data_IF_968866963852
#
_entry.id   IF_968866963852
#
_cell.length_a   1.000
_cell.length_b   1.000
_cell.length_c   1.000
_cell.angle_alpha   90.00
_cell.angle_beta   90.00
_cell.angle_gamma   90.00
#
_symmetry.space_group_name_H-M   'P 1'
#
loop_
_entity.id
_entity.type
_entity.pdbx_description
1 polymer ?
#
# COMPACT_ATOMS: atom_id res chain seq x y z
N UNK A 1 4.04 14.19 -27.73
CA UNK A 1 3.75 13.88 -26.48
C UNK A 1 4.80 14.01 -25.81
N UNK A 2 5.17 15.49 -24.84
CA UNK A 2 6.33 15.93 -24.41
C UNK A 2 6.46 15.59 -22.93
N UNK A 3 6.92 14.38 -22.66
CA UNK A 3 6.99 13.69 -21.20
C UNK A 3 6.62 14.28 -20.37
N UNK A 4 5.25 15.48 -20.15
CA UNK A 4 4.98 15.94 -19.04
C UNK A 4 4.47 14.46 -17.81
N UNK A 5 4.78 14.92 -16.90
CA UNK A 5 4.28 14.40 -15.77
C UNK A 5 2.83 14.74 -15.42
N UNK A 6 2.08 12.86 -15.66
CA UNK A 6 0.67 13.18 -15.66
C UNK A 6 0.56 12.93 -13.55
N UNK A 7 -0.38 14.13 -13.41
CA UNK A 7 -0.76 14.05 -12.18
C UNK A 7 -2.16 13.74 -12.19
N UNK A 8 -3.04 12.90 -11.31
CA UNK A 8 -3.98 13.03 -11.17
C UNK A 8 -4.67 13.28 -9.73
N UNK A 9 -5.54 13.41 -9.29
CA UNK A 9 -6.48 13.63 -8.19
C UNK A 9 -7.49 13.09 -8.07
N UNK A 10 -7.04 12.11 -6.72
CA UNK A 10 -8.24 11.13 -6.57
C UNK A 10 -8.39 11.55 -4.86
N UNK A 11 -10.02 11.45 -4.71
CA UNK A 11 -10.57 11.76 -3.27
C UNK A 11 -10.85 10.25 -2.79
N UNK A 12 -10.13 10.04 -1.56
CA UNK A 12 -10.44 9.06 -0.71
C UNK A 12 -11.98 9.39 0.10
N UNK A 13 -12.97 8.58 0.24
CA UNK A 13 -13.96 9.19 1.35
C UNK A 13 -14.04 8.00 2.11
N UNK A 14 -14.67 8.69 3.69
CA UNK A 14 -14.74 7.58 4.73
C UNK A 14 -16.06 6.46 3.80
N UNK A 15 -16.00 5.61 4.93
CA UNK A 15 -17.28 4.54 4.76
C UNK A 15 -17.66 4.53 6.11
N UNK A 16 -19.31 4.19 6.22
CA UNK A 16 -19.78 4.36 7.59
C UNK A 16 -19.70 2.79 8.21
N UNK A 17 -19.20 1.89 7.53
CA UNK A 17 -18.87 1.12 8.19
C UNK A 17 -17.09 0.99 8.65
N UNK A 18 -17.14 1.10 10.17
CA UNK A 18 -15.61 1.68 10.30
C UNK A 18 -14.60 0.46 10.00
N UNK A 19 -14.87 -1.23 10.05
CA UNK A 19 -14.01 -2.02 9.36
C UNK A 19 -13.79 -1.84 7.93
N UNK A 20 -14.70 -1.38 7.28
CA UNK A 20 -13.95 -1.22 5.74
C UNK A 20 -13.72 0.02 5.43
N UNK A 21 -13.81 1.54 6.60
CA UNK A 21 -13.17 2.93 6.20
C UNK A 21 -11.75 3.08 6.30
N UNK A 22 -11.44 3.18 4.53
CA UNK A 22 -10.15 3.06 4.30
C UNK A 22 -9.26 4.70 5.27
N UNK A 23 -10.30 5.40 5.32
CA UNK A 23 -9.97 6.96 6.04
C UNK A 23 -9.07 6.73 7.80
N UNK A 24 -10.20 5.58 8.78
CA UNK A 24 -10.26 5.41 9.76
C UNK A 24 -8.74 4.33 9.55
N UNK A 25 -8.30 3.55 8.75
CA UNK A 25 -7.71 2.47 8.59
C UNK A 25 -5.85 2.80 8.57
N UNK A 26 -6.29 3.75 7.35
CA UNK A 26 -5.03 4.48 7.22
C UNK A 26 -4.51 5.54 8.24
N UNK A 27 -5.84 6.28 8.96
CA UNK A 27 -5.40 7.25 10.04
C UNK A 27 -4.70 6.46 11.36
N UNK A 28 -5.17 4.77 11.94
CA UNK A 28 -4.71 4.24 12.35
C UNK A 28 -3.55 3.54 12.17
N UNK A 29 -3.24 3.64 10.77
CA UNK A 29 -1.78 2.94 9.91
C UNK A 29 -0.79 4.02 10.33
N UNK A 30 -1.13 5.38 10.66
CA UNK A 30 -0.08 6.79 10.58
C UNK A 30 0.24 6.58 12.03
N UNK A 31 -0.95 6.66 12.63
CA UNK A 31 -0.69 6.63 14.79
C UNK A 31 0.77 5.21 15.05
N UNK A 32 0.41 4.22 14.50
CA UNK A 32 1.15 2.60 14.57
C UNK A 32 2.49 2.98 13.53
N UNK A 33 2.60 3.32 12.88
CA UNK A 33 3.39 2.50 11.61
C UNK A 33 4.16 3.29 11.23
N UNK A 34 3.52 4.71 11.05
CA UNK A 34 3.83 5.89 9.98
C UNK A 34 4.27 7.42 11.03
N UNK A 35 4.64 6.94 12.07
CA UNK A 35 4.15 8.15 13.16
C UNK A 35 5.15 9.30 13.28
N UNK A 36 6.74 8.86 12.31
CA UNK A 36 7.72 9.66 11.86
C UNK A 36 7.49 10.19 10.71
N UNK A 37 7.99 11.39 9.93
CA UNK A 37 8.19 11.74 8.59
C UNK A 37 9.22 10.75 7.93
N UNK A 38 9.01 10.23 7.14
CA UNK A 38 10.22 9.12 6.08
C UNK A 38 10.02 9.70 4.92
N UNK A 39 11.21 10.26 4.16
CA UNK A 39 12.17 10.69 3.16
C UNK A 39 12.89 10.09 2.44
N UNK A 40 12.46 9.48 1.38
CA UNK A 40 14.04 8.53 0.83
C UNK A 40 14.14 8.38 -0.55
N UNK A 41 15.11 8.53 -0.97
CA UNK A 41 15.85 8.76 -2.64
C UNK A 41 14.70 7.87 -3.52
N UNK A 42 14.40 8.03 -4.35
CA UNK A 42 13.44 6.99 -5.00
C UNK A 42 14.87 6.17 -5.53
N UNK A 43 14.32 4.96 -5.92
CA UNK A 43 15.20 3.90 -6.12
C UNK A 43 16.10 3.63 -7.86
N UNK A 44 15.30 4.55 -8.83
CA UNK A 44 16.00 4.42 -9.98
C UNK A 44 16.57 6.38 -10.23
N UNK A 45 16.31 6.92 -9.62
CA UNK A 45 16.99 8.07 -9.74
C UNK A 45 17.28 9.14 -8.50
N UNK A 46 18.53 8.60 -7.68
CA UNK A 46 18.81 9.46 -5.99
C UNK A 46 18.35 11.00 -6.19
N UNK A 47 18.27 11.99 -7.25
CA UNK A 47 17.71 13.05 -7.35
C UNK A 47 16.64 13.32 -6.63
N UNK A 48 15.57 12.61 -7.09
CA UNK A 48 14.09 12.72 -6.51
C UNK A 48 14.09 12.06 -5.22
N UNK A 49 13.20 12.67 -4.18
CA UNK A 49 12.94 12.17 -2.74
C UNK A 49 11.70 11.79 -2.87
N UNK A 50 10.87 10.98 -2.12
CA UNK A 50 9.44 10.80 -1.59
C UNK A 50 9.10 10.56 -0.75
N UNK A 51 8.20 10.36 0.17
CA UNK A 51 7.68 9.73 1.06
C UNK A 51 6.70 8.58 0.81
N UNK A 52 7.53 7.37 1.14
CA UNK A 52 6.16 6.12 0.85
C UNK A 52 5.31 6.53 1.60
N UNK A 53 4.24 5.81 0.39
CA UNK A 53 2.63 5.95 1.09
C UNK A 53 2.86 4.41 2.14
N UNK A 54 3.47 3.53 2.22
CA UNK A 54 3.25 2.13 3.31
C UNK A 54 4.44 2.08 3.67
N UNK A 55 5.18 1.48 4.25
CA UNK A 55 6.19 1.02 5.31
C UNK A 55 5.99 -0.43 5.72
N UNK A 56 7.43 -0.98 6.09
CA UNK A 56 7.33 -2.22 6.42
C UNK A 56 7.02 -2.25 8.17
N UNK A 57 6.31 -3.03 8.25
CA UNK A 57 5.77 -2.98 9.56
C UNK A 57 6.98 -3.68 10.49
N UNK A 58 7.60 -4.33 10.02
CA UNK A 58 8.53 -5.12 10.73
C UNK A 58 10.03 -3.93 10.55
N UNK A 59 10.40 -3.14 9.77
CA UNK A 59 11.53 -2.25 9.39
C UNK A 59 10.73 -1.19 8.81
N UNK A 60 10.30 -0.22 10.21
CA UNK A 60 9.36 1.87 10.00
C UNK A 60 10.11 2.21 9.06
N UNK A 61 11.80 1.96 8.77
CA UNK A 61 11.95 3.01 8.08
C UNK A 61 12.46 2.63 6.50
N UNK A 62 11.74 1.85 5.80
CA UNK A 62 11.86 1.14 4.88
C UNK A 62 10.24 1.46 3.70
N UNK A 63 10.46 1.64 2.94
CA UNK A 63 9.41 1.25 1.92
C UNK A 63 8.41 -0.38 1.65
N UNK A 64 6.90 -0.20 1.76
CA UNK A 64 6.74 -1.87 1.71
C UNK A 64 7.25 -2.42 0.21
N UNK A 65 7.31 -3.18 -0.15
CA UNK A 65 7.77 -3.69 -1.23
C UNK A 65 6.60 -4.42 -1.97
N UNK A 66 6.31 -4.06 -3.11
CA UNK A 66 5.57 -5.36 -3.97
C UNK A 66 5.53 -6.52 -3.77
N UNK A 67 6.48 -7.05 -3.71
CA UNK A 67 6.61 -8.30 -3.40
C UNK A 67 5.74 -9.08 -2.24
N UNK A 68 6.55 -8.43 -0.67
CA UNK A 68 5.84 -7.87 0.68
C UNK A 68 3.78 -8.23 -0.11
N UNK A 69 3.90 -6.71 -0.65
CA UNK A 69 2.15 -6.91 -0.81
C UNK A 69 1.74 -8.29 -1.70
N UNK A 70 2.02 -8.37 -2.38
CA UNK A 70 1.40 -9.83 -2.81
C UNK A 70 1.68 -11.29 -2.26
N UNK A 71 2.72 -11.18 -1.57
CA UNK A 71 2.64 -12.21 -0.30
C UNK A 71 1.47 -11.89 0.48
N UNK A 72 1.22 -10.65 0.92
CA UNK A 72 -0.08 -10.68 1.49
C UNK A 72 -1.20 -10.65 0.85
N UNK A 73 -1.19 -10.55 0.07
CA UNK A 73 -2.43 -10.90 -0.80
C UNK A 73 -2.62 -12.07 -0.74
N UNK A 74 -1.74 -13.17 -1.00
CA UNK A 74 -1.70 -14.38 -1.49
C UNK A 74 -2.32 -15.10 -0.33
N UNK A 75 -1.54 -14.55 1.09
CA UNK A 75 -1.53 -15.17 2.46
C UNK A 75 -3.51 -14.67 2.86
N UNK A 76 -3.52 -13.50 2.84
CA UNK A 76 -5.39 -13.21 2.56
C UNK A 76 -5.94 -14.12 2.20
N UNK A 77 -5.97 -14.15 0.61
CA UNK A 77 -7.13 -15.37 -0.21
C UNK A 77 -6.92 -16.10 0.55
N UNK A 78 -5.88 -17.11 0.46
CA UNK A 78 -6.05 -18.43 1.57
C UNK A 78 -6.57 -18.52 2.69
N UNK A 79 -7.00 -17.20 3.15
CA UNK A 79 -7.72 -17.16 4.79
C UNK A 79 -8.97 -16.86 4.69
N UNK A 80 -9.45 -16.94 3.38
CA UNK A 80 -10.63 -16.40 2.97
C UNK A 80 -11.40 -17.38 2.08
N UNK A 81 -12.29 -18.56 2.34
CA UNK A 81 -12.76 -19.40 1.77
C UNK A 81 -13.43 -19.44 0.08
N UNK A 82 -14.14 -17.72 0.23
CA UNK A 82 -14.57 -17.50 -0.55
C UNK A 82 -13.88 -16.68 -2.10
N UNK A 83 -12.40 -16.33 -1.42
CA UNK A 83 -11.71 -15.60 -2.31
C UNK A 83 -10.61 -17.03 -2.82
N UNK A 84 -10.16 -18.03 -2.32
CA UNK A 84 -9.40 -19.05 -2.90
C UNK A 84 -10.58 -20.17 -3.76
N UNK A 85 -11.36 -19.50 -3.96
CA UNK A 85 -12.18 -19.93 -5.43
C UNK A 85 -11.79 -19.23 -6.38
N UNK A 86 -11.38 -17.98 -6.80
CA UNK A 86 -11.48 -17.07 -7.70
C UNK A 86 -9.62 -16.92 -8.10
N UNK A 87 -8.76 -17.30 -6.87
CA UNK A 87 -7.39 -17.24 -7.55
C UNK A 87 -6.57 -18.93 -7.56
N UNK A 88 -7.62 -19.73 -7.75
CA UNK A 88 -8.02 -21.21 -8.89
C UNK A 88 -7.91 -21.04 -9.96
N UNK A 89 -8.31 -20.25 -10.58
CA UNK A 89 -8.62 -19.69 -11.86
C UNK A 89 -7.08 -19.07 -12.60
N UNK A 90 -6.28 -19.05 -12.17
CA UNK A 90 -5.05 -18.03 -12.89
C UNK A 90 -4.32 -18.61 -12.64
N UNK A 91 -3.40 -19.96 -11.98
CA UNK A 91 -2.70 -21.29 -12.61
C UNK A 91 -2.96 -21.77 -13.47
N UNK A 92 -1.94 -21.78 -14.21
CA UNK A 92 -1.86 -21.90 -16.08
C UNK A 92 -1.59 -23.73 -15.33
#
# INVERSE_FOLDING_TARGET
RLGQRIEKTVAIRPNDDEKLCPVAAYSCYLTRIADYPLVIPHPKDGSIKYAPLLRNSRHLNKPLSAETISNQMDTISCKIPELERATRCIKP
#
